data_IF_764579697423
#
_entry.id   IF_764579697423
#
_cell.length_a   1.000
_cell.length_b   1.000
_cell.length_c   1.000
_cell.angle_alpha   90.00
_cell.angle_beta   90.00
_cell.angle_gamma   90.00
#
_symmetry.space_group_name_H-M   'P 1'
#
loop_
_entity.id
_entity.type
_entity.pdbx_description
1 polymer ?
#
# COMPACT_ATOMS: atom_id res chain seq x y z
N UNK A 1 -5.16 -5.69 -19.28
CA UNK A 1 -4.49 -5.31 -18.51
C UNK A 1 -3.97 -6.42 -17.00
N UNK A 2 -2.98 -6.26 -17.03
CA UNK A 2 -2.48 -7.67 -16.09
C UNK A 2 -2.73 -7.26 -14.79
N UNK A 3 -3.85 -7.88 -13.50
CA UNK A 3 -3.99 -7.55 -12.55
C UNK A 3 -2.83 -7.95 -11.47
N UNK A 4 -2.08 -7.28 -10.59
CA UNK A 4 -1.45 -7.36 -9.73
C UNK A 4 -1.39 -8.44 -8.62
N UNK A 5 -0.54 -9.38 -8.56
CA UNK A 5 -0.54 -10.93 -7.25
C UNK A 5 -0.33 -9.74 -6.18
N UNK A 6 -1.02 -10.66 -4.73
CA UNK A 6 -1.09 -9.36 -3.84
C UNK A 6 -1.01 -10.78 -2.65
N UNK A 7 -0.08 -10.09 -1.71
CA UNK A 7 -0.13 -10.96 -0.55
C UNK A 7 -1.22 -11.10 0.52
N UNK A 8 -1.27 -11.95 1.12
CA UNK A 8 -2.42 -12.29 2.34
C UNK A 8 -1.18 -12.01 3.03
N UNK A 9 -2.08 -11.71 4.48
CA UNK A 9 -1.72 -11.46 6.01
C UNK A 9 -1.38 -12.90 6.52
N UNK A 10 -0.12 -12.88 6.80
CA UNK A 10 0.68 -14.13 8.06
C UNK A 10 0.36 -13.84 9.22
N UNK A 11 -0.50 -14.84 10.35
CA UNK A 11 -0.11 -15.09 11.39
C UNK A 11 1.04 -14.86 12.52
N UNK A 12 2.20 -15.26 11.99
CA UNK A 12 3.04 -15.65 12.58
C UNK A 12 4.46 -15.13 11.93
N UNK A 13 5.81 -15.00 11.82
CA UNK A 13 6.90 -14.79 11.14
C UNK A 13 7.48 -16.85 11.15
N UNK A 14 7.79 -17.48 10.81
CA UNK A 14 8.41 -18.47 9.88
C UNK A 14 9.95 -18.81 9.07
N UNK A 15 10.09 -19.86 8.71
CA UNK A 15 11.56 -19.81 8.43
C UNK A 15 11.08 -21.01 7.62
N UNK A 16 11.18 -21.19 6.28
CA UNK A 16 11.17 -21.96 5.26
C UNK A 16 12.24 -21.88 4.12
N UNK A 17 13.26 -23.10 4.04
CA UNK A 17 13.44 -22.86 2.35
C UNK A 17 13.12 -22.61 1.02
N UNK A 18 11.50 -23.05 1.21
CA UNK A 18 11.47 -22.80 -0.13
C UNK A 18 10.33 -21.70 -0.35
N UNK A 19 10.99 -20.82 0.66
CA UNK A 19 10.16 -19.17 0.83
C UNK A 19 11.61 -18.20 0.71
N UNK A 20 11.67 -16.92 -0.16
CA UNK A 20 12.51 -15.65 0.14
C UNK A 20 11.76 -14.78 1.11
N UNK A 21 12.68 -14.06 1.17
CA UNK A 21 11.76 -12.94 2.56
C UNK A 21 12.70 -11.56 1.50
N UNK A 22 11.64 -10.55 1.17
CA UNK A 22 12.02 -9.01 0.80
C UNK A 22 11.26 -8.22 1.51
N UNK A 23 11.77 -7.22 1.60
CA UNK A 23 11.75 -5.76 3.03
C UNK A 23 10.23 -5.26 1.98
N UNK A 24 9.24 -5.07 3.57
CA UNK A 24 8.16 -4.80 2.86
C UNK A 24 8.22 -3.06 2.78
N UNK A 25 7.96 -2.63 1.04
CA UNK A 25 8.17 -1.47 1.03
C UNK A 25 6.93 -0.60 1.49
N UNK A 26 7.21 0.86 2.22
CA UNK A 26 6.12 1.82 2.43
C UNK A 26 5.53 2.86 1.29
N UNK A 27 5.09 2.71 0.46
CA UNK A 27 5.28 3.83 -1.06
C UNK A 27 3.72 2.80 -1.93
N UNK A 28 3.58 2.83 -2.88
CA UNK A 28 2.70 2.63 -4.28
C UNK A 28 3.14 1.47 -4.79
N UNK A 29 2.27 0.73 -4.93
CA UNK A 29 2.18 -0.56 -5.77
C UNK A 29 2.63 0.08 -7.43
N UNK A 30 2.94 -0.06 -8.31
CA UNK A 30 3.30 0.24 -9.74
C UNK A 30 3.72 -1.40 -10.66
N UNK A 31 3.11 -1.38 -11.80
CA UNK A 31 3.27 -1.82 -12.53
C UNK A 31 3.95 -1.08 -13.81
N UNK A 32 4.95 -1.22 -14.46
CA UNK A 32 5.73 -0.34 -15.17
C UNK A 32 5.92 -1.51 -16.45
N UNK A 33 5.07 -0.77 -17.23
CA UNK A 33 4.91 -1.53 -18.70
C UNK A 33 5.37 -0.88 -19.51
N UNK A 34 6.42 -1.60 -21.00
CA UNK A 34 7.26 -0.72 -22.01
C UNK A 34 6.91 -1.52 -22.82
N UNK A 35 6.51 -1.42 -24.36
CA UNK A 35 6.29 -1.89 -25.19
C UNK A 35 6.07 -0.71 -26.47
N UNK A 36 5.87 -0.99 -27.41
CA UNK A 36 5.59 -0.31 -28.71
C UNK A 36 5.24 1.32 -28.89
N UNK A 37 3.92 1.25 -27.71
CA UNK A 37 3.05 2.54 -27.53
C UNK A 37 4.21 3.67 -26.45
N UNK A 38 5.28 3.19 -26.10
CA UNK A 38 6.00 3.49 -24.71
C UNK A 38 6.21 3.22 -23.42
N UNK A 39 6.19 4.29 -22.56
CA UNK A 39 6.17 3.52 -21.14
C UNK A 39 5.09 3.68 -20.35
N UNK A 40 4.52 3.39 -19.79
CA UNK A 40 3.45 3.31 -18.45
C UNK A 40 3.25 2.62 -17.12
N UNK A 41 3.01 3.66 -16.57
CA UNK A 41 3.31 3.42 -14.73
C UNK A 41 1.98 3.17 -14.53
N UNK A 42 1.27 2.16 -13.89
CA UNK A 42 0.05 1.93 -13.73
C UNK A 42 0.05 1.31 -12.26
N UNK A 43 -1.06 1.83 -11.83
CA UNK A 43 -1.34 1.39 -10.67
C UNK A 43 -2.06 0.56 -10.39
N UNK A 44 -1.78 0.37 -8.70
CA UNK A 44 -2.55 -1.44 -8.47
C UNK A 44 -3.97 -1.35 -9.34
N UNK A 45 -4.65 -0.51 -9.42
CA UNK A 45 -5.95 -0.17 -9.58
C UNK A 45 -6.09 -0.02 -11.66
N UNK A 46 -5.14 0.18 -11.99
CA UNK A 46 -5.40 0.50 -13.49
C UNK A 46 -5.15 1.76 -13.79
N UNK A 47 -5.20 3.00 -12.65
CA UNK A 47 -4.69 4.45 -13.40
C UNK A 47 -3.52 4.49 -13.94
N UNK A 48 -3.79 5.34 -14.80
CA UNK A 48 -1.70 5.89 -15.25
C UNK A 48 -1.50 6.60 -13.62
N UNK A 49 -0.08 6.48 -14.08
CA UNK A 49 0.45 7.80 -12.89
C UNK A 49 1.69 8.13 -14.11
N UNK A 50 1.92 8.38 -15.36
CA UNK A 50 3.03 8.80 -16.13
C UNK A 50 3.25 10.34 -15.67
N UNK A 51 2.14 10.97 -15.43
CA UNK A 51 2.10 12.48 -15.29
C UNK A 51 2.47 13.08 -13.42
N UNK A 52 2.47 12.05 -12.74
CA UNK A 52 3.02 12.16 -11.44
C UNK A 52 4.20 11.50 -11.00
N UNK A 53 4.98 11.15 -12.12
CA UNK A 53 6.23 10.15 -12.27
C UNK A 53 7.34 10.46 -13.38
N UNK A 54 7.42 11.80 -14.34
CA UNK A 54 7.70 11.88 -15.08
C UNK A 54 9.31 11.45 -15.14
N UNK A 55 10.02 11.43 -14.12
CA UNK A 55 11.30 10.90 -13.98
C UNK A 55 11.31 9.56 -14.00
N UNK A 56 10.62 8.58 -13.46
CA UNK A 56 10.57 7.10 -13.54
C UNK A 56 10.57 6.78 -15.16
N UNK A 57 9.15 7.67 -15.25
CA UNK A 57 9.30 7.25 -17.06
C UNK A 57 10.60 7.45 -18.05
N UNK A 58 11.21 8.90 -17.94
CA UNK A 58 12.24 8.86 -18.70
C UNK A 58 13.49 7.98 -18.22
N UNK A 59 13.26 7.35 -16.78
CA UNK A 59 14.22 6.53 -16.39
C UNK A 59 13.88 5.11 -17.73
N UNK A 60 12.81 4.79 -17.45
CA UNK A 60 12.73 3.66 -18.33
C UNK A 60 12.38 3.44 -19.61
N UNK A 61 12.25 4.71 -20.56
CA UNK A 61 12.48 4.67 -21.08
C UNK A 61 13.89 4.69 -21.98
N UNK A 62 14.85 4.97 -21.43
CA UNK A 62 16.80 4.71 -20.96
C UNK A 62 17.20 3.04 -21.19
N UNK A 63 15.98 2.01 -20.32
CA UNK A 63 16.16 0.71 -20.70
C UNK A 63 16.86 -0.26 -21.56
N UNK A 64 17.77 -0.91 -21.44
CA UNK A 64 17.78 -1.53 -22.82
C UNK A 64 16.69 -2.37 -23.56
N UNK A 65 15.83 -3.36 -22.33
CA UNK A 65 14.82 -3.79 -22.69
C UNK A 65 13.23 -3.04 -23.03
N UNK A 66 13.16 -3.15 -24.45
CA UNK A 66 12.01 -2.48 -24.95
C UNK A 66 10.76 -3.28 -25.09
N UNK A 67 10.62 -4.50 -24.39
CA UNK A 67 9.39 -4.74 -24.40
C UNK A 67 9.12 -5.42 -23.23
N UNK A 68 8.38 -5.19 -21.97
CA UNK A 68 8.74 -6.00 -20.02
C UNK A 68 7.21 -5.15 -20.16
N UNK A 69 6.96 -6.13 -18.84
CA UNK A 69 5.74 -5.56 -17.81
C UNK A 69 6.36 -6.24 -16.49
N UNK A 70 7.41 -5.26 -15.81
CA UNK A 70 7.52 -5.47 -14.49
C UNK A 70 6.82 -4.90 -13.17
N UNK A 71 6.42 -5.94 -11.97
CA UNK A 71 6.36 -4.94 -10.76
C UNK A 71 6.99 -4.58 -10.06
N UNK A 72 6.48 -3.59 -9.38
CA UNK A 72 7.46 -2.90 -8.71
C UNK A 72 6.90 -1.96 -7.06
N UNK A 73 7.05 -1.19 -6.56
CA UNK A 73 6.67 -0.50 -5.58
C UNK A 73 7.46 1.30 -5.78
N UNK A 74 6.73 1.58 -5.93
CA UNK A 74 7.46 3.41 -5.44
C UNK A 74 7.40 3.75 -4.65
N UNK A 75 8.20 4.21 -4.17
CA UNK A 75 9.02 4.69 -2.47
C UNK A 75 9.67 6.16 -2.76
N UNK A 76 9.80 6.80 -1.37
CA UNK A 76 10.36 7.75 -0.94
C UNK A 76 10.57 7.41 0.41
N UNK A 77 12.26 7.83 0.21
CA UNK A 77 12.89 7.65 2.16
C UNK A 77 12.72 8.89 3.01
N UNK A 78 12.44 8.67 4.22
CA UNK A 78 12.76 9.25 5.36
C UNK A 78 13.55 8.77 6.03
N UNK A 79 14.55 9.05 6.50
CA UNK A 79 15.44 8.64 7.58
C UNK A 79 16.38 7.15 7.19
N UNK A 80 15.94 7.05 6.17
CA UNK A 80 16.85 5.47 5.09
C UNK A 80 15.72 4.91 5.38
N UNK A 81 14.39 4.99 5.53
CA UNK A 81 13.09 3.85 5.75
C UNK A 81 11.73 4.56 4.50
N UNK A 82 11.33 3.26 3.93
CA UNK A 82 10.44 3.89 2.91
C UNK A 82 9.64 4.43 3.64
N UNK A 83 8.39 5.52 3.41
CA UNK A 83 7.34 6.31 3.93
C UNK A 83 6.79 6.86 3.00
N UNK A 84 5.20 6.21 3.08
CA UNK A 84 4.21 6.57 2.35
C UNK A 84 3.72 8.07 2.41
N UNK A 85 3.71 8.42 3.72
CA UNK A 85 3.56 10.05 4.11
C UNK A 85 4.59 10.86 3.30
N UNK A 86 5.88 10.61 3.24
CA UNK A 86 7.08 10.95 2.50
C UNK A 86 6.70 11.47 1.07
N UNK A 87 6.25 9.89 0.52
CA UNK A 87 5.80 9.84 -0.83
C UNK A 87 4.48 10.82 -1.23
N UNK A 88 4.10 11.19 -0.10
CA UNK A 88 2.81 12.24 -0.55
C UNK A 88 2.66 13.58 -1.04
N UNK A 89 4.06 13.74 0.05
CA UNK A 89 4.82 15.03 0.28
C UNK A 89 5.32 15.71 -1.47
N UNK A 90 5.63 15.02 -2.49
CA UNK A 90 5.98 15.05 -3.11
C UNK A 90 5.69 16.14 -4.18
N UNK A 91 4.45 16.26 -4.46
CA UNK A 91 3.43 17.65 -5.13
C UNK A 91 3.70 18.92 -4.56
N UNK A 92 4.68 18.86 -3.20
CA UNK A 92 4.79 20.57 -2.22
C UNK A 92 6.29 20.45 -2.39
N UNK A 93 7.00 19.23 -1.99
CA UNK A 93 8.54 19.09 -1.72
C UNK A 93 9.25 18.41 -2.83
N UNK A 94 10.42 18.88 -3.34
CA UNK A 94 11.28 17.94 -4.11
C UNK A 94 11.85 16.90 -3.42
N UNK A 95 10.92 15.84 -3.57
CA UNK A 95 11.05 14.58 -2.93
C UNK A 95 11.83 13.38 -3.86
N UNK A 96 12.80 12.95 -3.62
CA UNK A 96 13.22 11.70 -4.58
C UNK A 96 12.87 10.49 -4.35
N UNK A 97 11.89 10.02 -5.43
CA UNK A 97 11.56 8.99 -5.64
C UNK A 97 11.67 7.77 -6.18
N UNK A 98 11.86 6.63 -5.85
CA UNK A 98 12.35 5.10 -6.46
C UNK A 98 11.44 4.16 -7.09
N UNK A 99 11.61 3.81 -7.68
CA UNK A 99 10.77 2.32 -8.27
C UNK A 99 11.94 1.14 -7.96
N UNK A 100 11.24 0.19 -6.87
CA UNK A 100 11.64 -1.24 -6.47
C UNK A 100 11.29 -2.38 -7.57
N UNK A 101 11.61 -2.87 -7.88
CA UNK A 101 10.94 -3.93 -9.04
C UNK A 101 11.50 -5.05 -8.16
N UNK A 102 10.42 -5.96 -8.27
CA UNK A 102 10.47 -7.50 -7.68
C UNK A 102 9.90 -8.42 -8.15
N UNK A 103 9.40 -8.37 -9.17
CA UNK A 103 9.22 -9.23 -10.34
C UNK A 103 8.85 -8.95 -11.66
N UNK A 104 8.90 -9.81 -12.03
CA UNK A 104 8.87 -9.69 -13.85
C UNK A 104 7.65 -10.32 -14.85
N UNK A 105 6.12 -10.22 -15.00
CA UNK A 105 5.54 -11.22 -15.77
C UNK A 105 5.24 -11.13 -16.78
N UNK A 106 6.03 -10.47 -17.37
CA UNK A 106 6.06 -10.51 -19.18
C UNK A 106 7.65 -9.54 -19.44
N UNK A 107 8.25 -10.28 -20.31
CA UNK A 107 9.61 -10.16 -21.14
C UNK A 107 10.16 -10.25 -22.71
N UNK A 108 9.86 -9.51 -23.49
CA UNK A 108 10.33 -9.81 -25.12
C UNK A 108 9.48 -10.65 -25.30
N UNK A 109 7.96 -10.27 -25.45
CA UNK A 109 6.69 -10.82 -26.07
C UNK A 109 6.30 -12.52 -24.74
N UNK A 110 7.26 -13.14 -23.89
CA UNK A 110 7.41 -14.33 -23.58
C UNK A 110 6.29 -13.81 -22.09
N UNK A 111 5.31 -14.54 -21.42
CA UNK A 111 4.40 -14.35 -20.97
C UNK A 111 5.34 -15.37 -19.43
N UNK A 112 5.67 -14.87 -18.55
CA UNK A 112 6.84 -15.76 -17.41
C UNK A 112 5.65 -15.64 -16.65
N UNK A 113 4.56 -15.22 -16.48
CA UNK A 113 3.56 -15.52 -15.17
C UNK A 113 3.33 -17.15 -14.84
N UNK A 114 3.27 -17.92 -15.69
CA UNK A 114 3.83 -19.40 -15.31
C UNK A 114 4.85 -19.95 -14.61
N UNK A 115 5.66 -19.16 -15.02
CA UNK A 115 7.19 -19.59 -14.53
C UNK A 115 7.51 -19.33 -13.02
N UNK A 116 8.18 -20.08 -12.45
CA UNK A 116 8.70 -19.99 -10.81
C UNK A 116 9.16 -18.16 -10.40
N UNK A 117 8.80 -17.97 -9.52
CA UNK A 117 9.47 -16.70 -9.33
C UNK A 117 10.90 -16.26 -9.39
N UNK A 118 11.55 -17.50 -8.54
CA UNK A 118 13.26 -17.51 -8.63
C UNK A 118 13.64 -17.47 -10.17
N UNK A 119 13.13 -17.76 -11.25
CA UNK A 119 13.44 -17.43 -12.66
C UNK A 119 12.83 -16.20 -13.01
N UNK A 120 11.69 -16.08 -12.94
CA UNK A 120 11.51 -14.20 -13.22
C UNK A 120 12.39 -13.49 -12.70
N UNK A 121 12.74 -13.30 -11.06
CA UNK A 121 13.59 -12.68 -10.44
C UNK A 121 14.66 -12.82 -11.27
N UNK A 122 15.30 -13.50 -12.12
CA UNK A 122 16.35 -14.15 -11.83
C UNK A 122 16.43 -13.12 -13.95
N UNK A 123 15.37 -13.47 -14.41
CA UNK A 123 15.04 -12.56 -15.55
C UNK A 123 15.24 -11.45 -15.46
N UNK A 124 14.22 -10.91 -15.19
CA UNK A 124 14.16 -9.24 -14.01
C UNK A 124 15.59 -8.66 -13.76
N UNK A 125 16.40 -9.09 -13.17
CA UNK A 125 17.70 -9.05 -12.92
C UNK A 125 18.69 -8.90 -14.14
N UNK A 126 18.50 -9.17 -15.17
CA UNK A 126 19.05 -9.65 -16.42
C UNK A 126 18.50 -8.72 -16.93
N UNK A 127 17.24 -8.40 -17.50
CA UNK A 127 16.42 -7.63 -17.98
C UNK A 127 16.06 -5.66 -18.03
N UNK A 128 17.05 -5.36 -17.18
CA UNK A 128 16.96 -3.57 -16.70
C UNK A 128 18.30 -3.76 -15.84
N UNK A 129 19.06 -2.56 -15.86
CA UNK A 129 20.27 -2.01 -15.62
C UNK A 129 20.30 -1.96 -14.16
N UNK A 130 19.10 -0.99 -13.50
CA UNK A 130 18.83 -0.78 -12.47
C UNK A 130 19.52 0.43 -11.53
N UNK A 131 19.93 1.70 -12.76
CA UNK A 131 20.54 2.51 -12.84
C UNK A 131 19.02 3.85 -12.13
N UNK A 132 20.25 5.11 -11.65
CA UNK A 132 19.04 6.17 -10.98
C UNK A 132 18.24 6.02 -10.24
N UNK A 133 17.09 6.14 -10.50
CA UNK A 133 15.71 5.98 -9.36
C UNK A 133 15.50 4.62 -9.95
N UNK A 134 16.01 4.00 -10.82
CA UNK A 134 15.27 2.09 -10.49
C UNK A 134 16.14 1.20 -9.71
N UNK A 135 15.27 0.65 -9.64
CA UNK A 135 15.86 -0.55 -8.30
C UNK A 135 15.54 -1.84 -8.27
N UNK A 136 16.53 -2.77 -7.89
CA UNK A 136 15.87 -4.27 -7.97
C UNK A 136 15.78 -4.65 -6.36
N UNK A 137 14.59 -4.92 -6.09
CA UNK A 137 14.35 -5.77 -4.29
C UNK A 137 15.34 -6.84 -4.05
N UNK A 138 16.21 -7.10 -3.22
CA UNK A 138 17.16 -8.13 -3.08
C UNK A 138 16.35 -8.95 -2.37
N UNK A 139 16.39 -10.16 -1.94
CA UNK A 139 15.18 -11.24 -1.21
C UNK A 139 16.93 -11.96 -0.45
N UNK A 140 16.51 -12.48 0.99
CA UNK A 140 17.25 -13.34 1.52
C UNK A 140 16.34 -14.57 1.31
N UNK A 141 16.90 -15.97 1.49
CA UNK A 141 17.03 -16.92 1.78
C UNK A 141 15.65 -17.81 3.11
N UNK A 142 14.83 -18.16 2.93
CA UNK A 142 14.12 -18.53 4.07
C UNK A 142 13.86 -19.35 5.06
N UNK A 143 15.54 -20.02 4.77
CA UNK A 143 16.08 -20.79 5.96
C UNK A 143 16.01 -19.87 7.50
N UNK A 144 16.60 -18.14 6.89
CA UNK A 144 16.24 -17.66 8.24
C UNK A 144 15.02 -16.89 8.37
N UNK A 145 14.19 -17.15 7.93
CA UNK A 145 12.46 -16.13 7.22
C UNK A 145 12.59 -15.45 9.22
N UNK A 146 12.12 -16.23 10.03
CA UNK A 146 12.16 -15.35 11.46
C UNK A 146 13.41 -14.47 11.96
N UNK A 147 14.69 -14.39 11.52
CA UNK A 147 15.66 -13.98 11.79
C UNK A 147 15.58 -12.34 10.70
N UNK A 148 14.92 -12.54 9.62
CA UNK A 148 15.08 -11.24 8.86
C UNK A 148 14.14 -10.49 9.34
N UNK A 149 12.74 -10.90 9.58
CA UNK A 149 11.56 -10.57 10.47
C UNK A 149 11.97 -9.84 11.45
N UNK A 150 12.59 -10.27 12.68
CA UNK A 150 13.53 -9.73 13.54
C UNK A 150 13.93 -8.59 12.94
N UNK A 151 14.67 -8.56 12.82
CA UNK A 151 15.76 -7.10 11.89
C UNK A 151 15.37 -5.92 11.17
N UNK A 152 14.30 -6.91 10.64
CA UNK A 152 13.12 -5.76 10.00
C UNK A 152 12.22 -4.87 10.75
N UNK A 153 12.22 -5.51 11.71
CA UNK A 153 11.17 -4.53 12.88
C UNK A 153 12.06 -3.80 14.09
N UNK A 154 13.15 -4.26 14.41
CA UNK A 154 14.53 -3.67 15.01
C UNK A 154 14.81 -2.04 14.31
N UNK A 155 15.07 -2.43 12.93
CA UNK A 155 15.68 -1.23 11.79
C UNK A 155 14.21 -0.57 11.63
N UNK A 156 12.89 -0.64 12.26
CA UNK A 156 11.72 0.02 12.24
C UNK A 156 10.91 -0.08 10.71
N UNK A 157 11.40 -1.45 10.00
CA UNK A 157 10.49 -1.61 8.73
C UNK A 157 9.15 -1.90 8.98
N UNK A 158 8.56 -1.45 8.11
CA UNK A 158 6.82 -1.95 7.78
C UNK A 158 6.73 -3.24 8.33
N UNK A 159 7.78 -4.05 8.17
CA UNK A 159 8.46 -5.33 7.70
C UNK A 159 8.65 -6.36 6.58
N UNK A 160 8.66 -7.60 6.23
CA UNK A 160 9.15 -8.45 4.81
C UNK A 160 7.76 -8.90 4.51
N UNK A 161 8.14 -9.16 3.25
CA UNK A 161 7.22 -9.87 2.41
C UNK A 161 8.22 -11.31 1.84
N UNK A 162 7.45 -12.20 2.33
CA UNK A 162 7.34 -14.02 1.95
C UNK A 162 7.08 -14.04 0.80
N UNK A 163 7.93 -14.53 -0.14
CA UNK A 163 7.22 -14.91 -1.23
C UNK A 163 7.36 -16.66 -1.63
N UNK A 164 6.56 -17.69 -1.87
CA UNK A 164 7.21 -18.59 -2.37
C UNK A 164 8.26 -19.01 -3.84
N UNK A 165 9.08 -19.24 -3.43
CA UNK A 165 10.38 -19.12 -4.76
C UNK A 165 9.98 -19.76 -6.23
N UNK A 166 8.88 -20.67 -6.09
CA UNK A 166 8.53 -22.13 -7.13
C UNK A 166 7.21 -21.36 -7.92
N UNK A 167 6.86 -20.09 -6.99
CA UNK A 167 5.19 -19.89 -7.35
C UNK A 167 5.19 -19.16 -8.35
N UNK A 168 4.09 -19.66 -9.65
CA UNK A 168 3.46 -18.31 -10.13
C UNK A 168 3.32 -17.02 -9.68
N UNK A 169 3.04 -15.86 -11.01
CA UNK A 169 2.60 -14.77 -10.98
C UNK A 169 0.70 -15.42 -11.38
N UNK A 170 0.17 -14.98 -10.17
CA UNK A 170 -1.23 -14.78 -10.01
C UNK A 170 -2.00 -13.80 -9.56
N UNK A 171 -2.87 -13.41 -10.56
CA UNK A 171 -3.74 -12.18 -10.28
C UNK A 171 -4.83 -12.00 -9.03
N UNK A 172 -4.45 -11.38 -8.33
CA UNK A 172 -5.44 -11.18 -7.01
C UNK A 172 -4.39 -11.54 -5.43
N UNK A 173 -5.16 -12.11 -5.41
CA UNK A 173 -4.50 -12.60 -3.75
C UNK A 173 -4.21 -13.75 -3.09
N UNK A 174 -2.92 -13.92 -3.43
CA UNK A 174 -2.56 -15.27 -3.46
C UNK A 174 -1.56 -15.51 -1.95
N UNK A 175 -1.90 -17.13 -1.50
CA UNK A 175 -1.19 -17.62 -0.18
C UNK A 175 0.51 -17.61 -0.35
N UNK A 176 0.50 -18.03 -1.48
CA UNK A 176 2.28 -18.06 -2.67
C UNK A 176 3.03 -16.60 -1.65
N UNK A 177 2.31 -15.28 -1.57
CA UNK A 177 3.04 -14.14 -1.03
C UNK A 177 2.47 -13.87 0.25
N UNK A 178 3.13 -13.72 1.17
CA UNK A 178 2.85 -13.45 2.35
C UNK A 178 3.48 -12.08 3.02
N UNK A 179 2.57 -11.60 3.78
CA UNK A 179 3.39 -9.89 4.60
C UNK A 179 3.35 -9.90 5.94
N UNK A 180 4.19 -10.01 6.06
CA UNK A 180 4.31 -10.09 7.62
C UNK A 180 4.74 -8.45 7.88
N UNK A 181 4.09 -8.06 8.84
CA UNK A 181 3.97 -6.42 9.54
C UNK A 181 4.48 -6.75 10.57
N UNK A 182 5.59 -5.72 11.02
CA UNK A 182 5.61 -5.18 11.94
C UNK A 182 4.98 -4.08 13.09
N UNK A 183 4.08 -3.91 12.45
CA UNK A 183 3.48 -2.81 13.42
C UNK A 183 1.76 -3.13 12.45
N UNK A 184 0.95 -2.63 13.64
CA UNK A 184 -0.53 -2.90 13.26
C UNK A 184 -0.88 -1.91 12.01
N UNK A 185 -0.73 -2.09 10.78
CA UNK A 185 -1.69 -0.50 9.84
C UNK A 185 -2.29 -1.52 8.94
N UNK A 186 -3.35 -0.64 8.90
CA UNK A 186 -4.37 -1.27 7.65
C UNK A 186 -4.91 -0.27 6.92
N UNK A 187 -5.64 -0.05 5.68
CA UNK A 187 -6.52 1.06 5.01
C UNK A 187 -7.95 1.05 5.52
N UNK A 188 -8.28 2.20 6.28
CA UNK A 188 -9.83 1.76 6.47
C UNK A 188 -10.11 3.32 5.95
N UNK A 189 -11.71 3.09 5.32
CA UNK A 189 -12.46 3.73 4.56
C UNK A 189 -13.27 4.77 5.71
N UNK A 190 -13.11 6.22 5.16
CA UNK A 190 -13.87 7.39 6.11
C UNK A 190 -15.26 7.45 5.34
N UNK A 191 -16.01 7.46 6.79
CA UNK A 191 -17.12 7.36 6.35
C UNK A 191 -18.04 8.86 7.48
N UNK A 192 -17.43 9.57 7.61
CA UNK A 192 -17.25 10.48 8.59
C UNK A 192 -16.30 11.25 9.30
N UNK A 193 -17.05 12.39 9.69
CA UNK A 193 -15.74 12.83 10.72
C UNK A 193 -16.67 13.86 12.14
N UNK A 194 -16.06 14.22 13.14
CA UNK A 194 -16.63 14.89 14.48
C UNK A 194 -16.18 16.40 14.42
N UNK A 195 -17.10 17.04 14.64
CA UNK A 195 -16.95 18.70 14.96
C UNK A 195 -15.52 18.79 15.61
N UNK A 196 -14.61 19.97 15.39
CA UNK A 196 -13.67 20.04 16.36
C UNK A 196 -13.66 20.28 17.67
N UNK A 197 -12.58 20.30 18.55
CA UNK A 197 -12.90 20.55 20.52
C UNK A 197 -11.19 21.14 20.49
N UNK A 198 -11.76 21.97 21.23
CA UNK A 198 -10.61 23.40 21.82
C UNK A 198 -10.00 23.64 20.71
N UNK A 199 -8.70 24.01 20.51
CA UNK A 199 -7.95 24.91 19.85
C UNK A 199 -7.76 23.77 17.83
N UNK A 200 -8.13 23.40 17.86
CA UNK A 200 -8.12 22.38 16.48
C UNK A 200 -9.09 22.81 15.17
N UNK A 201 -8.57 23.14 14.50
CA UNK A 201 -9.28 23.57 13.54
C UNK A 201 -9.84 22.55 12.30
N UNK A 202 -11.22 22.53 11.54
CA UNK A 202 -11.61 21.21 10.78
C UNK A 202 -11.94 20.74 10.86
N UNK A 203 -11.39 19.29 12.04
CA UNK A 203 -12.53 18.29 12.26
C UNK A 203 -11.68 18.06 13.49
N UNK A 204 -12.18 17.48 14.54
CA UNK A 204 -12.18 16.51 15.91
C UNK A 204 -11.29 15.38 15.27
N UNK A 205 -11.96 14.00 14.66
CA UNK A 205 -11.76 13.11 14.41
C UNK A 205 -12.82 12.34 13.39
N UNK A 206 -11.33 11.57 12.75
CA UNK A 206 -12.24 10.73 11.31
C UNK A 206 -13.19 9.33 11.81
N UNK A 207 -14.20 9.00 11.18
CA UNK A 207 -14.41 8.02 11.47
C UNK A 207 -14.45 7.07 10.51
N UNK A 208 -14.34 5.79 10.80
CA UNK A 208 -13.48 5.14 10.08
C UNK A 208 -13.81 3.26 10.19
N UNK A 209 -13.95 2.90 8.71
CA UNK A 209 -14.71 1.27 8.67
C UNK A 209 -13.87 1.02 7.45
N UNK A 210 -14.85 -0.25 7.41
CA UNK A 210 -14.17 -1.52 6.38
C UNK A 210 -15.24 -2.12 6.12
N UNK A 211 -15.76 -2.72 4.64
CA UNK A 211 -16.67 -3.57 4.25
C UNK A 211 -16.45 -4.69 4.55
N UNK A 212 -17.86 -5.48 5.07
CA UNK A 212 -17.87 -6.52 5.57
C UNK A 212 -18.34 -7.85 3.80
N UNK A 213 -18.09 -9.02 4.12
CA UNK A 213 -18.19 -9.81 3.02
C UNK A 213 -19.86 -9.39 2.58
N UNK A 214 -20.79 -9.02 3.24
CA UNK A 214 -22.08 -8.50 2.63
C UNK A 214 -22.21 -7.13 1.52
N UNK A 215 -21.17 -6.37 1.59
CA UNK A 215 -20.76 -5.19 0.93
C UNK A 215 -21.24 -4.04 2.00
N UNK A 216 -21.38 -4.29 3.19
CA UNK A 216 -22.13 -3.43 3.99
C UNK A 216 -20.44 -2.65 4.88
N UNK A 217 -20.50 -1.21 5.31
CA UNK A 217 -19.68 -0.11 5.68
C UNK A 217 -19.76 -0.53 7.46
N UNK A 218 -19.22 -1.60 8.29
CA UNK A 218 -18.60 -1.55 9.61
C UNK A 218 -17.58 -0.63 10.18
N UNK A 219 -18.28 0.02 10.96
CA UNK A 219 -17.60 0.83 11.97
C UNK A 219 -16.48 0.26 12.54
N UNK A 220 -15.35 1.27 12.33
CA UNK A 220 -14.05 0.18 13.28
C UNK A 220 -13.56 1.20 14.45
N UNK A 221 -14.07 2.55 14.14
CA UNK A 221 -13.37 3.42 15.25
C UNK A 221 -13.10 5.07 15.03
N UNK A 222 -12.69 5.71 15.98
CA UNK A 222 -12.10 7.30 15.33
C UNK A 222 -10.81 7.64 15.61
N UNK A 223 -10.49 8.42 14.71
CA UNK A 223 -8.93 8.62 14.71
C UNK A 223 -8.76 10.28 15.29
N UNK A 224 -8.31 10.45 15.58
CA UNK A 224 -7.64 12.09 16.11
C UNK A 224 -6.70 11.80 16.26
N UNK A 225 -5.67 11.54 15.98
CA UNK A 225 -3.88 12.32 16.09
C UNK A 225 -3.05 11.57 14.49
N UNK A 226 -2.50 12.10 14.36
CA UNK A 226 -1.65 11.67 13.30
C UNK A 226 -1.47 12.49 12.24
N UNK A 227 -2.23 14.32 12.37
CA UNK A 227 -2.41 14.80 11.38
C UNK A 227 -1.81 16.35 11.79
N UNK A 228 -0.93 16.82 10.76
CA UNK A 228 -0.57 17.92 10.98
C UNK A 228 -1.44 19.09 10.33
N UNK A 229 -1.55 20.58 10.59
CA UNK A 229 -2.60 21.47 9.88
C UNK A 229 -2.15 21.49 8.88
N UNK A 230 -1.46 21.55 8.35
CA UNK A 230 -2.01 21.21 6.48
C UNK A 230 -2.62 19.99 6.12
N UNK A 231 -2.52 19.20 6.46
CA UNK A 231 -3.05 17.39 6.46
C UNK A 231 -4.83 17.92 7.15
N UNK A 232 -4.83 18.73 8.30
CA UNK A 232 -6.09 18.86 8.61
C UNK A 232 -7.16 19.59 7.67
N UNK A 233 -6.19 20.89 7.06
CA UNK A 233 -7.09 21.92 6.25
C UNK A 233 -7.38 21.01 4.54
N UNK A 234 -6.63 20.32 4.02
CA UNK A 234 -6.86 19.93 3.28
C UNK A 234 -7.86 18.41 2.97
N UNK A 235 -7.58 17.61 4.00
CA UNK A 235 -8.51 16.60 4.26
C UNK A 235 -10.10 17.27 4.92
N UNK A 236 -9.95 18.74 5.48
CA UNK A 236 -11.53 18.82 5.35
C UNK A 236 -11.99 19.87 4.77
N UNK A 237 -11.45 20.10 3.49
CA UNK A 237 -11.93 20.36 2.59
C UNK A 237 -12.61 19.80 1.66
N UNK A 238 -11.67 18.09 1.70
CA UNK A 238 -12.49 16.73 0.54
C UNK A 238 -13.44 16.06 1.64
N UNK A 239 -13.54 16.65 2.85
CA UNK A 239 -14.63 15.76 3.44
C UNK A 239 -16.15 16.82 3.50
N UNK A 240 -15.61 17.94 3.68
CA UNK A 240 -16.94 18.72 3.03
C UNK A 240 -17.49 19.11 1.50
N UNK A 241 -16.74 18.39 0.62
CA UNK A 241 -17.28 18.01 -0.23
C UNK A 241 -17.95 16.95 -0.71
N UNK A 242 -17.58 16.07 0.28
CA UNK A 242 -18.30 14.78 0.39
C UNK A 242 -19.72 14.52 1.41
N UNK A 243 -20.19 15.77 2.13
CA UNK A 243 -20.78 15.58 3.44
C UNK A 243 -22.42 15.01 2.87
N UNK A 244 -22.64 14.93 3.52
CA UNK A 244 -24.38 13.51 3.01
C UNK A 244 -25.13 13.66 4.84
N UNK A 245 -26.47 13.94 4.63
CA UNK A 245 -27.04 12.99 5.59
C UNK A 245 -27.31 12.17 6.55
N UNK A 246 -26.97 10.93 5.49
CA UNK A 246 -27.53 9.65 6.27
C UNK A 246 -25.93 8.93 6.65
N UNK A 247 -25.91 8.40 7.92
CA UNK A 247 -24.59 7.82 8.16
C UNK A 247 -24.60 6.65 6.71
N UNK A 248 -23.53 6.27 6.29
CA UNK A 248 -22.61 5.07 5.33
C UNK A 248 -22.87 3.67 6.13
N UNK A 249 -22.49 4.21 7.41
CA UNK A 249 -22.02 2.63 8.43
C UNK A 249 -23.09 2.46 8.81
N UNK A 250 -23.37 0.58 8.57
CA UNK A 250 -24.09 0.21 9.53
C UNK A 250 -24.44 0.42 10.83
N UNK A 251 -25.69 0.40 11.38
CA UNK A 251 -25.68 1.39 12.81
C UNK A 251 -25.33 0.82 14.13
N UNK A 252 -24.22 1.26 14.76
CA UNK A 252 -23.50 1.51 15.87
C UNK A 252 -23.42 2.61 16.81
N UNK A 253 -23.00 2.21 18.17
CA UNK A 253 -23.45 2.98 18.68
C UNK A 253 -21.86 3.29 19.66
N UNK A 254 -21.64 4.34 20.91
CA UNK A 254 -22.52 5.56 20.83
C UNK A 254 -21.98 6.74 19.39
N UNK A 255 -22.86 7.49 19.05
CA UNK A 255 -22.34 8.15 17.42
C UNK A 255 -21.76 9.32 18.25
N UNK A 256 -20.46 9.73 18.31
CA UNK A 256 -19.80 10.75 18.27
C UNK A 256 -20.53 12.77 17.88
N UNK A 257 -20.76 13.03 19.23
CA UNK A 257 -21.46 14.28 19.54
C UNK A 257 -20.86 15.00 18.53
N UNK A 258 -21.58 16.11 17.14
CA UNK A 258 -20.91 16.64 16.34
C UNK A 258 -20.65 16.11 15.38
N UNK A 259 -21.14 14.46 15.05
CA UNK A 259 -20.69 13.99 13.61
C UNK A 259 -21.28 14.43 12.28
N UNK A 260 -20.46 14.53 11.46
CA UNK A 260 -20.75 14.97 10.22
C UNK A 260 -20.24 13.40 8.85
N UNK A 261 -21.18 12.91 8.33
CA UNK A 261 -21.20 11.91 7.43
C UNK A 261 -20.89 12.38 6.57
N UNK A 262 -19.84 11.58 5.65
CA UNK A 262 -19.54 11.30 4.07
C UNK A 262 -19.96 10.23 2.96
N UNK A 263 -19.75 10.84 1.98
CA UNK A 263 -19.71 9.78 1.24
C UNK A 263 -18.30 8.84 1.55
N UNK A 264 -18.03 7.42 1.69
CA UNK A 264 -17.47 6.73 1.42
C UNK A 264 -16.62 6.65 0.47
N UNK A 265 -15.80 7.38 0.17
CA UNK A 265 -15.25 7.48 -0.93
C UNK A 265 -13.51 7.65 -0.84
N UNK A 266 -13.21 8.27 0.71
CA UNK A 266 -11.95 8.01 0.83
C UNK A 266 -11.58 7.23 1.44
N UNK A 267 -9.83 6.41 1.74
CA UNK A 267 -9.59 5.35 2.45
C UNK A 267 -8.39 6.26 2.80
N UNK A 268 -7.91 6.07 3.97
CA UNK A 268 -6.94 6.54 5.15
C UNK A 268 -6.15 5.04 5.57
N UNK A 269 -4.80 5.40 5.24
CA UNK A 269 -4.14 4.46 5.59
C UNK A 269 -3.57 4.74 7.38
N UNK A 270 -4.10 3.70 8.38
CA UNK A 270 -3.87 3.89 9.74
C UNK A 270 -2.83 2.78 10.43
N UNK A 271 -2.30 3.36 11.36
CA UNK A 271 -1.21 2.58 12.29
C UNK A 271 -2.11 2.51 13.74
N UNK A 272 -1.88 1.66 14.22
CA UNK A 272 -2.71 1.09 15.58
C UNK A 272 -2.27 0.29 16.47
N UNK A 273 -2.78 -0.37 17.92
CA UNK A 273 -2.19 -1.04 18.32
C UNK A 273 -2.56 -2.28 17.97
N UNK A 274 -3.79 -2.83 18.08
CA UNK A 274 -4.76 -3.60 17.84
C UNK A 274 -5.95 -3.58 17.53
N UNK A 275 -6.48 -4.41 16.67
CA UNK A 275 -8.43 -4.72 16.89
C UNK A 275 -8.33 -5.43 18.10
N UNK A 276 -9.88 -4.86 18.67
CA UNK A 276 -10.24 -5.16 19.91
C UNK A 276 -11.44 -6.03 19.34
N UNK A 277 -12.04 -6.93 20.69
CA UNK A 277 -12.55 -8.19 20.17
C UNK A 277 -13.73 -7.43 19.55
N UNK A 278 -14.69 -6.53 19.87
CA UNK A 278 -15.78 -5.44 19.25
C UNK A 278 -15.46 -4.98 17.89
N UNK A 279 -13.88 -5.86 17.00
CA UNK A 279 -13.91 -5.30 15.98
C UNK A 279 -13.87 -3.32 15.81
N UNK A 280 -13.28 -3.48 17.12
CA UNK A 280 -12.39 -1.52 16.99
C UNK A 280 -11.01 -1.79 17.15
N UNK A 281 -10.39 -0.42 16.40
CA UNK A 281 -9.09 0.07 16.54
C UNK A 281 -8.88 0.72 17.74
N UNK A 282 -7.81 0.18 18.03
CA UNK A 282 -7.00 0.42 19.93
C UNK A 282 -6.14 1.38 19.08
N UNK A 283 -5.90 2.81 20.14
CA UNK A 283 -5.12 3.69 19.89
C UNK A 283 -4.77 4.29 17.91
N UNK A 284 -5.70 4.26 17.46
CA UNK A 284 -5.75 4.82 15.89
C UNK A 284 -4.74 5.99 15.31
N UNK A 285 -3.99 5.72 14.58
CA UNK A 285 -3.41 7.10 14.09
C UNK A 285 -3.15 7.55 12.38
N UNK A 286 -3.39 8.35 12.49
CA UNK A 286 -4.11 8.55 10.45
C UNK A 286 -1.70 8.91 10.32
N UNK A 287 -2.04 7.89 9.13
CA UNK A 287 -0.53 7.83 8.24
C UNK A 287 -0.78 8.74 6.90
N UNK A 288 -1.73 8.50 6.45
CA UNK A 288 -2.28 9.29 4.99
C UNK A 288 -3.14 8.91 3.87
N UNK A 289 -3.40 9.45 3.34
CA UNK A 289 -5.05 9.22 1.99
C UNK A 289 -4.27 8.16 1.26
N UNK A 290 -5.05 7.13 0.92
CA UNK A 290 -4.89 5.65 -0.26
C UNK A 290 -5.44 6.42 -1.69
N UNK A 291 -5.15 6.86 -2.34
CA UNK A 291 -5.72 7.46 -3.92
C UNK A 291 -5.61 6.69 -4.07
N UNK A 292 -4.72 5.65 -4.52
CA UNK A 292 -4.74 4.36 -5.02
C UNK A 292 -5.60 2.84 -4.69
N UNK A 293 -5.95 3.10 -3.92
CA UNK A 293 -6.85 2.08 -3.37
C UNK A 293 -8.75 2.76 -3.55
N UNK A 294 -9.44 2.15 -4.22
CA UNK A 294 -11.17 2.08 -4.17
C UNK A 294 -11.44 1.48 -2.74
N UNK A 295 -12.21 2.07 -2.60
CA UNK A 295 -13.72 2.33 -1.01
C UNK A 295 -13.51 0.74 -0.55
N UNK A 296 -14.31 0.60 -2.10
CA UNK A 296 -15.02 -1.24 -1.63
C UNK A 296 -14.43 -2.39 -1.83
N UNK A 297 -13.14 -2.17 -1.87
CA UNK A 297 -12.09 -3.19 -1.46
C UNK A 297 -11.46 -3.02 -0.14
N UNK A 298 -11.72 -2.13 0.67
CA UNK A 298 -11.20 -2.43 2.22
C UNK A 298 -12.23 -2.94 2.59
N UNK A 299 -11.92 -4.10 2.98
CA UNK A 299 -11.79 -5.15 4.31
C UNK A 299 -10.89 -5.18 5.30
N UNK A 300 -11.48 -5.63 6.26
CA UNK A 300 -10.88 -6.18 7.55
C UNK A 300 -9.48 -7.09 7.04
N UNK A 301 -8.33 -6.80 7.43
CA UNK A 301 -7.16 -7.58 7.28
C UNK A 301 -7.40 -8.91 8.75
N UNK A 302 -7.37 -10.31 8.40
CA UNK A 302 -7.46 -11.02 9.15
C UNK A 302 -5.78 -12.07 8.79
N UNK A 303 -5.22 -12.40 9.58
CA UNK A 303 -4.51 -13.13 9.91
C UNK A 303 -4.90 -14.28 8.92
N UNK A 304 -3.91 -15.06 8.25
CA UNK A 304 -4.82 -16.62 7.90
C UNK A 304 -4.29 -17.77 7.50
#
# INVERSE_FOLDING_TARGET
MIEPMKAVLADKPFSDPNWIFERKLDGIRCLAIRDASGVQLMSRTGRGMNQEYPGLVEALEREPSEDFIADGEIVAFQNGITSFSRLQRRGRERVPVFLYFFDLPRHEGEDLRPRPLRERKARLRRALEFGGPLRFTPHRRGEHGEEVYREACEKGLEGVIAKRADSPYRSGRSRDWLKLKCHAEQELVIGGYSAPKGSRTEFGALLVGYYDERGALRYAGKVGTGFDQHTLRELGERLRGLEQDQSPFEPFKPIPPGTHWVRPELVAQLGFAEWTRDGRLRHPRYLGLRDDKPAREVVRELPS
#
